data_IF_086986731798
#
_entry.id   IF_086986731798
#
_cell.length_a   1.000
_cell.length_b   1.000
_cell.length_c   1.000
_cell.angle_alpha   90.00
_cell.angle_beta   90.00
_cell.angle_gamma   90.00
#
_symmetry.space_group_name_H-M   'P 1'
#
loop_
_entity.id
_entity.type
_entity.pdbx_description
1 polymer ?
#
# COMPACT_ATOMS: atom_id res chain seq x y z
N UNK A 1 -4.79 14.91 13.49
CA UNK A 1 -4.20 14.34 12.68
C UNK A 1 -1.69 14.26 13.00
N UNK A 2 -2.08 13.35 13.19
CA UNK A 2 -0.78 13.16 14.46
C UNK A 2 0.51 12.95 13.33
N UNK A 3 1.41 14.20 12.80
CA UNK A 3 2.53 13.52 11.97
C UNK A 3 3.62 12.87 12.98
N UNK A 4 3.74 11.71 13.07
CA UNK A 4 4.89 10.71 13.82
C UNK A 4 6.09 11.11 12.52
N UNK A 5 7.18 12.07 13.22
CA UNK A 5 8.32 11.96 12.44
C UNK A 5 9.33 10.89 12.91
N UNK A 6 9.36 10.03 11.67
CA UNK A 6 10.49 9.07 12.52
C UNK A 6 11.79 8.96 12.12
N UNK A 7 12.78 9.48 12.61
CA UNK A 7 14.20 10.04 12.09
C UNK A 7 14.77 8.70 12.44
N UNK A 8 14.97 7.68 12.02
CA UNK A 8 15.93 6.46 11.77
C UNK A 8 17.34 6.98 11.64
N UNK A 9 18.10 7.00 12.97
CA UNK A 9 19.38 7.44 12.98
C UNK A 9 19.79 5.48 13.35
N UNK A 10 20.60 4.94 12.21
CA UNK A 10 20.89 3.89 12.21
C UNK A 10 22.45 4.19 13.05
N UNK A 11 22.26 4.50 13.94
CA UNK A 11 24.14 4.98 14.71
C UNK A 11 23.66 4.18 16.33
N UNK A 12 22.78 3.52 16.83
CA UNK A 12 22.86 2.89 17.77
C UNK A 12 23.07 0.99 17.99
N UNK A 13 23.82 0.89 18.77
CA UNK A 13 23.86 -1.07 18.57
C UNK A 13 22.72 -1.92 19.65
N UNK A 14 21.87 -0.75 19.76
CA UNK A 14 20.63 -1.04 20.40
C UNK A 14 19.42 -0.41 20.22
N UNK A 15 19.73 -0.47 18.58
CA UNK A 15 18.31 0.62 17.89
C UNK A 15 16.81 -0.44 18.51
N UNK A 16 15.79 -0.21 18.86
CA UNK A 16 14.62 -0.82 18.50
C UNK A 16 14.48 -1.53 17.30
N UNK A 17 13.80 -2.62 17.45
CA UNK A 17 13.47 -3.41 16.05
C UNK A 17 11.46 -2.51 15.61
N UNK A 18 11.83 -1.67 14.77
CA UNK A 18 10.77 -0.84 14.27
C UNK A 18 10.02 -2.06 13.55
N UNK A 19 8.91 -2.75 14.33
CA UNK A 19 7.39 -3.18 13.10
C UNK A 19 6.52 -2.26 12.52
N UNK A 20 6.39 -2.13 11.59
CA UNK A 20 5.24 -1.87 10.50
C UNK A 20 4.54 -2.30 9.85
N UNK A 21 3.19 -1.84 10.17
CA UNK A 21 2.07 -2.48 9.66
C UNK A 21 1.60 -1.58 8.47
N UNK A 22 1.21 -2.37 7.14
CA UNK A 22 0.58 -1.72 6.27
C UNK A 22 -0.31 -2.19 5.74
N UNK A 23 -0.56 -1.41 5.33
CA UNK A 23 -2.38 -1.74 4.56
C UNK A 23 -2.75 -1.09 3.00
N UNK A 24 -2.93 -1.90 2.06
CA UNK A 24 -2.77 -1.67 0.40
C UNK A 24 -4.61 -1.68 -0.18
N UNK A 25 -5.10 -0.83 -0.66
CA UNK A 25 -5.81 -0.95 -1.55
C UNK A 25 -6.03 0.07 -2.81
N UNK A 26 -6.98 -0.63 -4.04
CA UNK A 26 -7.03 0.34 -5.02
C UNK A 26 -8.72 0.55 -5.26
N UNK A 27 -8.66 1.86 -5.82
CA UNK A 27 -9.67 2.33 -6.13
C UNK A 27 -9.99 3.65 -6.16
N UNK A 28 -10.94 4.35 -6.32
CA UNK A 28 -10.93 6.03 -6.80
C UNK A 28 -10.90 7.15 -4.79
N UNK A 29 -10.15 7.92 -5.24
CA UNK A 29 -9.65 8.93 -4.41
C UNK A 29 -9.91 10.45 -4.99
N UNK A 30 -9.87 11.22 -4.48
CA UNK A 30 -9.94 12.37 -4.20
C UNK A 30 -8.63 13.31 -3.82
N UNK A 31 -8.38 13.65 -4.57
CA UNK A 31 -6.85 14.91 -4.13
C UNK A 31 -7.41 16.12 -4.04
N UNK A 32 -6.76 16.99 -2.94
CA UNK A 32 -7.09 18.61 -2.53
C UNK A 32 -6.19 19.10 -2.00
N UNK A 33 -6.19 20.76 -2.10
CA UNK A 33 -5.43 21.16 -1.05
C UNK A 33 -6.32 21.93 -0.06
N UNK A 34 -6.45 21.65 0.87
CA UNK A 34 -7.10 22.61 2.09
C UNK A 34 -6.33 23.38 3.21
N UNK A 35 -7.41 24.26 3.45
CA UNK A 35 -6.75 25.38 4.48
C UNK A 35 -6.57 26.74 3.80
N UNK A 36 -6.80 28.03 4.71
CA UNK A 36 -6.61 29.16 3.87
C UNK A 36 -5.61 29.97 4.38
N UNK A 37 -4.76 29.41 5.04
CA UNK A 37 -3.99 29.95 5.87
C UNK A 37 -2.17 29.36 5.72
N UNK A 38 -2.31 27.91 5.86
CA UNK A 38 -1.46 26.86 5.54
C UNK A 38 -2.19 26.07 4.63
N UNK A 39 -1.61 25.62 3.43
CA UNK A 39 -1.99 25.02 2.32
C UNK A 39 -1.40 23.57 2.92
N UNK A 40 -2.18 22.41 3.19
CA UNK A 40 -1.65 21.15 3.34
C UNK A 40 -2.52 20.17 1.74
N UNK A 41 -1.81 19.60 1.14
CA UNK A 41 -2.51 18.10 -0.03
C UNK A 41 -2.79 17.56 0.96
N UNK A 42 -3.80 16.76 0.65
CA UNK A 42 -4.59 15.31 1.31
C UNK A 42 -5.39 14.92 0.17
N UNK A 43 -5.35 13.35 0.43
CA UNK A 43 -6.39 12.85 -0.17
C UNK A 43 -7.41 12.17 0.53
N UNK A 44 -8.58 12.14 0.11
CA UNK A 44 -9.52 11.47 0.30
C UNK A 44 -10.64 10.63 -0.24
N UNK A 45 -11.22 9.81 0.04
CA UNK A 45 -12.11 8.56 -0.47
C UNK A 45 -12.09 6.81 -0.26
N UNK A 46 -13.13 6.52 -0.78
CA UNK A 46 -13.62 4.93 -0.83
C UNK A 46 -11.74 4.08 -0.75
N UNK A 47 -11.23 4.42 -1.39
CA UNK A 47 -9.83 3.21 -1.36
C UNK A 47 -8.88 3.60 -0.07
N UNK A 48 -8.99 5.13 -0.15
CA UNK A 48 -8.17 5.58 1.57
C UNK A 48 -8.79 4.81 2.92
N UNK A 49 -9.90 5.23 2.88
CA UNK A 49 -10.69 4.51 3.90
C UNK A 49 -10.62 3.04 4.26
N UNK A 50 -10.43 2.24 2.81
CA UNK A 50 -10.31 1.20 2.71
C UNK A 50 -9.23 0.28 3.31
N UNK A 51 -7.96 1.01 2.71
CA UNK A 51 -6.75 0.87 2.41
C UNK A 51 -6.40 1.08 4.35
N UNK A 52 -6.84 1.93 4.66
CA UNK A 52 -6.10 2.47 6.37
C UNK A 52 -7.03 1.17 7.09
N UNK A 53 -8.36 0.58 6.92
CA UNK A 53 -8.66 -0.36 7.40
C UNK A 53 -7.60 -1.53 7.18
N UNK A 54 -7.40 -1.82 6.33
CA UNK A 54 -6.35 -3.10 5.56
C UNK A 54 -5.31 -2.64 6.53
N UNK A 55 -4.52 -1.35 6.49
CA UNK A 55 -3.60 -1.31 7.84
C UNK A 55 -3.92 -1.52 9.76
N UNK A 56 -5.02 -1.09 9.62
CA UNK A 56 -5.56 -1.26 11.13
C UNK A 56 -5.96 -2.77 11.66
N UNK A 57 -6.03 -3.74 10.50
CA UNK A 57 -6.51 -5.38 10.41
C UNK A 57 -5.17 -6.30 10.47
N UNK A 58 -3.87 -5.31 9.83
CA UNK A 58 -3.09 -6.01 9.80
C UNK A 58 -2.20 -6.65 11.15
N UNK A 59 -1.55 -7.60 10.71
CA UNK A 59 -0.61 -7.91 11.68
C UNK A 59 0.53 -7.32 12.04
N UNK A 60 1.15 -7.07 13.08
CA UNK A 60 2.53 -6.38 12.84
C UNK A 60 3.54 -6.49 11.91
N UNK A 61 4.45 -5.98 11.23
CA UNK A 61 5.69 -6.78 10.14
C UNK A 61 4.88 -7.19 8.73
N UNK A 62 3.48 -7.22 8.30
CA UNK A 62 2.31 -8.06 7.55
C UNK A 62 1.86 -6.82 6.46
N UNK A 63 2.13 -7.12 5.06
CA UNK A 63 1.20 -6.01 4.10
C UNK A 63 0.03 -6.75 4.17
N UNK A 64 -0.76 -6.13 4.60
CA UNK A 64 -2.27 -6.64 4.50
C UNK A 64 -3.11 -5.55 3.20
N UNK A 65 -3.90 -6.60 2.32
CA UNK A 65 -4.53 -5.96 0.89
C UNK A 65 -5.53 -6.38 1.03
N UNK A 66 -6.56 -5.50 0.31
CA UNK A 66 -7.55 -5.81 -0.08
C UNK A 66 -8.04 -7.01 -1.59
N UNK A 67 -8.60 -7.23 -1.79
CA UNK A 67 -9.23 -8.29 -3.24
C UNK A 67 -9.02 -7.34 -4.12
N UNK A 68 -9.38 -5.89 -3.83
CA UNK A 68 -8.69 -5.15 -5.39
C UNK A 68 -7.43 -4.98 -5.53
N UNK A 69 -6.50 -4.86 -4.06
CA UNK A 69 -5.14 -4.95 -4.83
C UNK A 69 -4.93 -6.14 -5.10
N UNK A 70 -5.10 -7.06 -4.16
CA UNK A 70 -4.61 -8.77 -4.96
C UNK A 70 -4.81 -8.96 -6.54
N UNK A 71 -6.33 -8.01 -7.35
CA UNK A 71 -6.19 -8.81 -8.47
C UNK A 71 -4.79 -8.00 -9.14
N UNK A 72 -4.74 -6.92 -8.92
CA UNK A 72 -3.85 -6.17 -9.37
C UNK A 72 -1.92 -6.49 -8.94
N UNK A 73 -1.92 -7.15 -8.12
CA UNK A 73 -0.89 -7.37 -7.81
C UNK A 73 -0.51 -9.27 -7.94
N UNK A 74 -1.61 -9.44 -8.43
CA UNK A 74 -1.28 -11.16 -8.70
C UNK A 74 0.00 -11.28 -9.52
N UNK A 75 0.69 -12.58 -9.86
CA UNK A 75 1.24 -12.98 -10.67
C UNK A 75 2.90 -11.85 -10.63
N UNK A 76 3.10 -11.21 -9.50
CA UNK A 76 3.83 -10.66 -9.16
C UNK A 76 4.72 -10.35 -8.03
N UNK A 77 4.27 -10.71 -6.97
CA UNK A 77 4.02 -11.55 -5.04
C UNK A 77 2.99 -12.79 -4.94
N UNK A 78 3.82 -13.32 -4.10
CA UNK A 78 2.68 -14.13 -3.23
C UNK A 78 1.89 -13.58 -2.44
N UNK A 79 0.88 -14.34 -2.28
CA UNK A 79 -0.29 -14.30 -1.68
C UNK A 79 -1.09 -15.34 -0.67
N UNK A 80 -1.07 -14.84 0.86
CA UNK A 80 -2.02 -15.57 1.71
C UNK A 80 -3.32 -15.51 2.16
N UNK A 81 -4.28 -16.56 1.66
CA UNK A 81 -5.85 -15.82 1.85
C UNK A 81 -6.26 -15.58 3.08
N UNK A 82 -6.54 -14.53 3.94
CA UNK A 82 -7.22 -14.78 5.24
C UNK A 82 -8.86 -14.86 5.06
N UNK A 83 -9.58 -15.47 4.12
CA UNK A 83 -10.90 -15.69 3.82
C UNK A 83 -11.39 -14.82 4.10
N UNK A 84 -12.98 -14.77 3.81
CA UNK A 84 -14.06 -13.80 4.06
C UNK A 84 -13.74 -12.74 5.15
N UNK A 85 -13.83 -11.59 5.58
CA UNK A 85 -14.02 -10.37 6.99
C UNK A 85 -14.93 -10.05 6.38
N UNK A 86 -16.01 -9.59 7.51
CA UNK A 86 -16.74 -8.34 7.57
C UNK A 86 -16.33 -7.12 7.73
N UNK A 87 -16.45 -5.67 7.01
CA UNK A 87 -15.98 -4.49 6.77
C UNK A 87 -16.91 -3.71 6.84
N UNK A 88 -17.32 -3.02 8.06
CA UNK A 88 -18.53 -2.08 8.16
C UNK A 88 -18.53 -0.77 6.38
N UNK A 89 -19.86 -0.96 6.17
CA UNK A 89 -20.43 -0.57 4.75
C UNK A 89 -19.54 -0.95 3.40
N UNK A 90 -18.49 -2.35 3.54
CA UNK A 90 -18.32 -2.61 2.16
C UNK A 90 -19.25 -3.84 2.19
N UNK A 91 -19.52 -4.87 3.90
CA UNK A 91 -19.70 -6.03 3.52
C UNK A 91 -18.88 -7.01 3.46
N UNK A 92 -18.78 -8.02 2.77
CA UNK A 92 -17.55 -9.27 3.47
C UNK A 92 -16.97 -9.14 2.25
N UNK A 93 -16.06 -9.08 2.52
CA UNK A 93 -14.69 -9.19 1.37
C UNK A 93 -13.39 -9.92 1.75
N UNK A 94 -13.49 -10.84 0.86
CA UNK A 94 -11.72 -11.18 1.08
C UNK A 94 -10.70 -10.49 1.33
N UNK A 95 -9.63 -10.58 1.98
CA UNK A 95 -8.30 -10.23 1.70
C UNK A 95 -7.44 -10.94 2.05
N UNK A 96 -5.85 -10.54 1.85
CA UNK A 96 -4.95 -11.31 1.59
C UNK A 96 -3.51 -10.43 2.14
N UNK A 97 -2.60 -11.38 3.18
CA UNK A 97 -1.07 -11.03 3.17
C UNK A 97 -0.41 -11.26 1.92
N UNK A 98 0.43 -10.09 1.59
CA UNK A 98 1.15 -10.13 0.66
C UNK A 98 2.47 -10.80 1.03
N UNK A 99 3.19 -11.63 0.41
CA UNK A 99 4.20 -12.34 0.71
C UNK A 99 5.40 -11.64 -0.29
N UNK A 100 6.50 -11.75 -0.31
CA UNK A 100 7.50 -11.46 -1.10
C UNK A 100 7.88 -13.19 -1.52
N UNK A 101 7.79 -13.06 -3.00
CA UNK A 101 8.28 -14.25 -3.82
C UNK A 101 9.72 -14.75 -3.04
N UNK A 102 10.18 -16.15 -3.01
CA UNK A 102 11.43 -16.31 -2.02
C UNK A 102 12.43 -16.39 -3.61
N UNK A 103 12.75 -15.35 -4.09
CA UNK A 103 13.80 -15.01 -5.58
C UNK A 103 13.16 -13.62 -6.22
N UNK A 104 14.11 -12.90 -5.67
CA UNK A 104 15.07 -11.41 -6.61
C UNK A 104 14.47 -10.59 -5.45
N UNK A 105 15.59 -9.53 -5.06
CA UNK A 105 15.94 -8.40 -5.03
C UNK A 105 15.94 -8.31 -6.93
N UNK A 106 14.86 -7.05 -7.05
CA UNK A 106 14.89 -6.93 -8.51
C UNK A 106 16.56 -6.07 -8.60
N UNK A 107 17.60 -6.75 -8.99
CA UNK A 107 18.47 -6.39 -9.99
C UNK A 107 17.89 -5.62 -10.84
N UNK A 108 18.67 -4.34 -11.03
CA UNK A 108 17.85 -2.99 -11.67
C UNK A 108 17.25 -3.83 -13.05
N UNK A 109 16.04 -3.19 -12.82
CA UNK A 109 14.93 -3.07 -13.91
C UNK A 109 15.44 -2.17 -14.79
N UNK A 110 16.54 -2.07 -15.48
CA UNK A 110 16.66 -1.45 -16.87
C UNK A 110 15.25 -1.55 -17.56
N UNK A 111 14.78 0.18 -17.29
CA UNK A 111 13.79 0.24 -18.24
C UNK A 111 13.42 -0.41 -19.51
N UNK A 112 13.16 -1.51 -20.26
CA UNK A 112 13.10 -1.91 -21.62
C UNK A 112 11.54 -0.63 -22.10
N UNK A 113 12.09 -0.74 -23.54
CA UNK A 113 11.60 0.87 -24.20
C UNK A 113 10.47 0.98 -24.27
N UNK A 114 9.98 2.20 -23.63
CA UNK A 114 9.34 2.80 -24.39
C UNK A 114 8.22 2.27 -25.47
N UNK A 115 7.37 1.77 -25.86
CA UNK A 115 6.22 1.15 -27.40
C UNK A 115 6.46 2.80 -28.11
N UNK A 116 7.30 2.06 -29.32
CA UNK A 116 7.76 3.37 -30.36
C UNK A 116 6.66 2.50 -31.06
N UNK A 117 5.60 3.89 -31.32
CA UNK A 117 3.93 3.24 -31.83
C UNK A 117 3.36 4.76 -31.75
N UNK A 118 4.21 6.13 -32.01
CA UNK A 118 3.25 7.33 -32.86
C UNK A 118 4.33 7.80 -33.80
N UNK A 119 4.46 6.82 -34.94
CA UNK A 119 4.78 8.08 -36.22
C UNK A 119 3.80 6.81 -37.39
N UNK A 120 3.16 7.86 -37.95
CA UNK A 120 2.70 7.70 -39.49
C UNK A 120 1.25 6.88 -39.40
N UNK A 121 0.47 7.74 -39.83
CA UNK A 121 -0.30 8.29 -40.40
C UNK A 121 -1.64 9.49 -40.21
#
# INVERSE_FOLDING_TARGET
MSVVNLELRAEAPRAPQLTVQVGIDFGSAIAGVIGHKTYQYDLCGDAVNTAARMCSGSEPGRVHVSQEAYRYLRGRFGATSRGPRYYKGKGEMYTYFLENAPGALPEEATPAPADAAEAIY
#
